data_IF_667252219282
#
_entry.id   IF_667252219282
#
_cell.length_a   1.000
_cell.length_b   1.000
_cell.length_c   1.000
_cell.angle_alpha   90.00
_cell.angle_beta   90.00
_cell.angle_gamma   90.00
#
_symmetry.space_group_name_H-M   'P 1'
#
loop_
_entity.id
_entity.type
_entity.pdbx_description
1 polymer ?
#
# COMPACT_ATOMS: atom_id res chain seq x y z
N UNK A 1 7.05 -49.22 -32.46
CA UNK A 1 5.89 -48.20 -32.15
C UNK A 1 6.37 -47.63 -30.61
N UNK A 2 7.45 -48.16 -30.32
CA UNK A 2 7.91 -47.98 -28.64
C UNK A 2 8.73 -46.68 -28.40
N UNK A 3 9.23 -46.16 -29.59
CA UNK A 3 10.24 -44.83 -29.12
C UNK A 3 9.58 -43.32 -28.82
N UNK A 4 7.81 -43.34 -29.24
CA UNK A 4 7.06 -42.08 -29.27
C UNK A 4 6.65 -41.90 -27.71
N UNK A 5 6.88 -42.95 -26.63
CA UNK A 5 6.19 -42.93 -25.66
C UNK A 5 7.27 -42.01 -24.60
N UNK A 6 8.50 -42.30 -24.89
CA UNK A 6 9.68 -42.16 -24.07
C UNK A 6 9.89 -40.53 -24.43
N UNK A 7 9.82 -40.26 -25.67
CA UNK A 7 9.53 -38.46 -25.96
C UNK A 7 8.72 -37.79 -25.25
N UNK A 8 7.33 -38.35 -25.25
CA UNK A 8 6.35 -37.73 -24.29
C UNK A 8 6.51 -37.65 -22.57
N UNK A 9 7.20 -38.83 -22.28
CA UNK A 9 7.58 -38.92 -20.99
C UNK A 9 8.97 -37.93 -20.23
N UNK A 10 10.00 -37.75 -21.11
CA UNK A 10 10.41 -36.89 -20.64
C UNK A 10 10.75 -35.43 -20.70
N UNK A 11 9.55 -34.95 -21.47
CA UNK A 11 8.74 -33.49 -21.80
C UNK A 11 7.87 -33.08 -20.25
N UNK A 12 7.47 -33.62 -19.64
CA UNK A 12 6.55 -33.80 -18.35
C UNK A 12 7.43 -34.10 -17.41
N UNK A 13 9.00 -34.74 -17.61
CA UNK A 13 9.61 -34.79 -16.42
C UNK A 13 10.48 -33.21 -16.14
N UNK A 14 10.75 -32.82 -17.26
CA UNK A 14 11.71 -31.88 -17.75
C UNK A 14 10.92 -30.25 -17.19
N UNK A 15 9.40 -30.61 -17.26
CA UNK A 15 8.83 -29.34 -16.79
C UNK A 15 8.09 -29.42 -15.26
N UNK A 16 7.95 -30.50 -14.91
CA UNK A 16 8.30 -30.90 -13.01
C UNK A 16 9.27 -30.66 -12.54
N UNK A 17 10.90 -31.08 -13.00
CA UNK A 17 11.62 -30.33 -12.49
C UNK A 17 12.21 -28.52 -12.53
N UNK A 18 11.74 -28.15 -13.53
CA UNK A 18 11.80 -26.53 -13.40
C UNK A 18 11.20 -25.77 -12.54
N UNK A 19 9.49 -26.42 -12.12
CA UNK A 19 9.38 -25.65 -11.10
C UNK A 19 9.90 -26.25 -9.43
N UNK A 20 10.27 -27.33 -9.51
CA UNK A 20 11.48 -27.86 -8.30
C UNK A 20 11.81 -27.06 -7.94
N UNK A 21 12.88 -26.60 -8.49
CA UNK A 21 13.96 -25.34 -8.93
C UNK A 21 13.92 -24.07 -8.58
N UNK A 22 12.78 -23.49 -8.68
CA UNK A 22 12.35 -21.95 -8.20
C UNK A 22 12.04 -22.57 -7.05
N UNK A 23 11.52 -23.97 -6.36
CA UNK A 23 10.93 -23.69 -5.02
C UNK A 23 12.49 -24.29 -4.35
N UNK A 24 13.31 -24.60 -4.50
CA UNK A 24 14.72 -25.00 -3.80
C UNK A 24 15.35 -23.08 -3.60
N UNK A 25 15.40 -22.34 -4.07
CA UNK A 25 15.01 -20.72 -3.61
C UNK A 25 14.06 -20.27 -2.42
N UNK A 26 14.58 -20.58 -1.17
CA UNK A 26 13.92 -20.30 0.35
C UNK A 26 13.22 -18.83 0.40
N UNK A 27 14.42 -18.16 -0.11
CA UNK A 27 13.87 -16.65 0.07
C UNK A 27 12.56 -15.99 -0.77
N UNK A 28 12.35 -17.06 -2.48
CA UNK A 28 11.70 -16.88 -3.17
C UNK A 28 10.12 -17.01 -2.50
N UNK A 29 9.97 -18.51 -2.33
CA UNK A 29 9.15 -18.61 -1.83
C UNK A 29 8.28 -18.01 -0.70
N UNK A 30 9.11 -17.56 0.99
CA UNK A 30 8.72 -16.64 1.39
C UNK A 30 8.23 -15.48 0.96
N UNK A 31 8.90 -15.01 -0.06
CA UNK A 31 8.30 -13.65 -0.68
C UNK A 31 7.11 -13.48 -1.39
N UNK A 32 6.94 -14.71 -2.08
CA UNK A 32 5.50 -15.40 -3.28
C UNK A 32 4.55 -15.27 -1.85
N UNK A 33 5.06 -16.13 -1.04
CA UNK A 33 3.79 -15.85 -0.05
C UNK A 33 3.32 -15.27 0.60
N UNK A 34 4.19 -14.39 0.92
CA UNK A 34 3.84 -13.11 1.79
C UNK A 34 3.54 -11.96 1.08
N UNK A 35 3.57 -11.91 -0.01
CA UNK A 35 3.27 -11.00 -1.15
C UNK A 35 1.68 -10.57 -1.58
N UNK A 36 1.01 -11.66 -1.14
CA UNK A 36 -0.53 -11.27 -1.31
C UNK A 36 -1.04 -10.92 -0.14
N UNK A 37 -0.87 -10.80 1.15
CA UNK A 37 -0.91 -10.15 2.42
C UNK A 37 -0.40 -8.75 2.51
N UNK A 38 0.48 -8.70 1.98
CA UNK A 38 1.60 -7.27 1.57
C UNK A 38 0.33 -6.69 0.68
N UNK A 39 0.54 -6.83 -0.59
CA UNK A 39 -0.42 -6.21 -1.51
C UNK A 39 -1.70 -5.72 -0.82
N UNK A 40 -2.21 -6.39 0.12
CA UNK A 40 -3.86 -6.59 0.31
C UNK A 40 -3.25 -5.35 1.41
N UNK A 41 -2.49 -5.38 2.54
CA UNK A 41 -2.03 -4.72 3.42
C UNK A 41 -2.01 -2.94 2.89
N UNK A 42 -1.34 -2.93 2.24
CA UNK A 42 -0.73 -1.88 1.05
C UNK A 42 -1.93 -1.24 0.22
N UNK A 43 -2.35 -2.03 0.28
CA UNK A 43 -3.47 -1.65 -0.93
C UNK A 43 -4.84 -0.67 0.13
N UNK A 44 -5.41 -1.42 1.28
CA UNK A 44 -6.21 -1.32 2.08
C UNK A 44 -5.79 -0.28 3.15
N UNK A 45 -4.36 0.28 3.56
CA UNK A 45 -3.74 1.59 3.71
C UNK A 45 -3.57 2.89 2.56
N UNK A 46 -3.43 2.40 1.93
CA UNK A 46 -3.08 3.59 0.53
C UNK A 46 -4.08 4.00 -0.07
N UNK A 47 -5.34 3.16 -0.11
CA UNK A 47 -6.75 3.74 -0.69
C UNK A 47 -7.49 4.49 0.14
N UNK A 48 -7.65 4.59 1.55
CA UNK A 48 -7.94 5.54 2.67
C UNK A 48 -7.20 6.78 2.34
N UNK A 49 -6.19 6.50 2.31
CA UNK A 49 -4.68 7.54 2.51
C UNK A 49 -4.35 8.66 1.76
N UNK A 50 -4.45 7.66 0.24
CA UNK A 50 -5.15 8.79 -1.10
C UNK A 50 -6.09 9.80 -0.99
N UNK A 51 -7.24 8.76 -0.72
CA UNK A 51 -8.22 9.60 -0.48
C UNK A 51 -8.46 10.70 0.43
N UNK A 52 -7.94 10.51 1.59
CA UNK A 52 -7.73 11.77 2.47
C UNK A 52 -6.56 12.81 2.07
N UNK A 53 -5.39 12.52 1.57
CA UNK A 53 -4.98 13.37 0.65
C UNK A 53 -5.91 14.09 -0.12
N UNK A 54 -6.43 14.11 -1.03
CA UNK A 54 -7.37 14.13 -2.05
C UNK A 54 -8.37 15.43 -0.89
N UNK A 55 -8.66 14.61 0.24
CA UNK A 55 -9.90 15.18 0.79
C UNK A 55 -9.23 16.65 1.24
N UNK A 56 -8.07 16.54 1.41
CA UNK A 56 -7.88 17.92 2.37
C UNK A 56 -7.52 18.85 1.41
N UNK A 57 -6.97 18.86 0.22
CA UNK A 57 -7.50 20.04 -1.45
C UNK A 57 -9.02 19.96 -1.23
N UNK A 58 -9.82 19.21 -0.59
CA UNK A 58 -11.39 19.54 -1.00
C UNK A 58 -11.80 20.29 -0.01
N UNK A 59 -13.14 20.93 -0.14
CA UNK A 59 -14.48 21.41 0.86
C UNK A 59 -14.74 20.71 0.99
N UNK A 60 -14.80 19.57 1.77
CA UNK A 60 -15.79 18.57 1.47
C UNK A 60 -16.21 18.41 3.28
N UNK A 61 -17.45 18.84 3.15
CA UNK A 61 -18.54 18.85 4.19
C UNK A 61 -19.17 17.64 4.91
N UNK A 62 -19.08 17.02 5.78
CA UNK A 62 -19.81 15.66 6.11
C UNK A 62 -20.95 15.83 5.82
N UNK A 63 -21.70 14.99 5.02
CA UNK A 63 -23.30 14.66 4.69
C UNK A 63 -23.39 15.81 3.75
N UNK A 64 -22.63 16.49 2.89
CA UNK A 64 -22.93 17.18 1.47
C UNK A 64 -22.58 16.29 0.71
N UNK A 65 -23.14 16.38 -0.93
CA UNK A 65 -22.34 15.13 -1.83
C UNK A 65 -21.66 16.26 -2.68
N UNK A 66 -21.74 17.80 -2.82
CA UNK A 66 -21.04 18.86 -3.43
C UNK A 66 -19.83 18.52 -2.88
N UNK A 67 -18.42 18.60 -3.43
CA UNK A 67 -16.90 18.59 -2.81
C UNK A 67 -16.11 19.51 -3.95
N UNK A 68 -16.25 20.90 -3.70
CA UNK A 68 -15.25 21.42 -4.51
C UNK A 68 -13.79 21.54 -4.25
N UNK A 69 -13.02 21.71 -5.00
CA UNK A 69 -11.47 21.41 -5.26
C UNK A 69 -11.34 22.88 -4.91
N UNK A 70 -10.55 22.98 -3.58
CA UNK A 70 -9.96 24.49 -3.03
C UNK A 70 -9.09 24.36 -2.75
N UNK A 71 -8.03 23.36 -3.28
CA UNK A 71 -6.57 23.16 -3.61
C UNK A 71 -6.31 23.52 -2.41
N UNK A 72 -4.79 24.48 -1.84
CA UNK A 72 -4.33 24.80 -0.67
C UNK A 72 -4.95 25.80 0.48
N UNK A 73 -6.21 26.33 0.25
CA UNK A 73 -6.78 27.30 1.01
C UNK A 73 -7.51 26.62 2.09
N UNK A 74 -7.48 25.00 2.21
CA UNK A 74 -8.00 24.64 3.61
C UNK A 74 -6.28 25.11 4.81
N UNK A 75 -5.57 24.51 3.98
CA UNK A 75 -4.30 24.43 4.57
C UNK A 75 -3.88 26.36 5.02
N UNK A 76 -4.22 27.13 4.23
CA UNK A 76 -4.20 28.77 4.72
C UNK A 76 -4.84 29.07 5.67
N UNK A 77 -6.21 28.88 5.50
CA UNK A 77 -6.68 28.90 6.69
C UNK A 77 -6.86 28.10 8.28
N UNK A 78 -6.05 27.21 8.04
CA UNK A 78 -5.47 26.57 9.70
C UNK A 78 -4.35 27.11 9.63
N UNK A 79 -3.37 27.72 9.29
CA UNK A 79 -2.03 28.15 9.18
C UNK A 79 -2.69 29.82 9.78
N UNK A 80 -3.06 30.22 9.26
CA UNK A 80 -4.09 31.34 10.19
C UNK A 80 -5.04 31.47 11.52
N UNK A 81 -4.71 29.85 11.84
CA UNK A 81 -5.62 29.92 13.19
C UNK A 81 -4.95 29.54 14.59
N UNK A 82 -5.03 31.02 15.55
CA UNK A 82 -3.36 31.24 16.26
C UNK A 82 -4.02 30.03 17.49
N UNK A 83 -5.21 28.91 17.57
CA UNK A 83 -5.93 27.95 18.10
C UNK A 83 -4.95 26.71 17.58
N UNK A 84 -5.01 26.65 16.06
CA UNK A 84 -4.44 25.45 15.79
C UNK A 84 -2.55 25.59 15.23
N UNK A 85 -2.04 26.94 15.13
CA UNK A 85 -0.68 26.46 15.49
C UNK A 85 -0.28 26.55 16.81
N UNK A 86 -0.95 27.04 18.01
CA UNK A 86 -0.95 26.69 19.43
C UNK A 86 -0.62 25.64 19.42
N UNK A 87 -1.98 24.71 19.12
CA UNK A 87 -2.11 23.31 19.62
C UNK A 87 -0.99 22.45 18.80
N UNK A 88 0.05 22.52 17.66
CA UNK A 88 0.46 21.88 16.81
C UNK A 88 1.90 21.95 17.23
N UNK A 89 2.33 23.20 18.12
CA UNK A 89 3.56 23.71 18.54
C UNK A 89 3.55 22.88 19.68
N UNK A 90 2.69 22.39 21.15
CA UNK A 90 2.65 22.09 21.93
C UNK A 90 2.76 20.58 21.95
N UNK A 91 1.91 19.97 20.87
CA UNK A 91 2.08 18.47 20.11
C UNK A 91 3.51 18.37 20.33
N UNK A 92 4.12 19.20 19.39
CA UNK A 92 5.56 18.79 19.04
C UNK A 92 6.26 18.71 20.49
N UNK A 93 6.68 20.08 21.08
CA UNK A 93 6.99 20.27 22.42
C UNK A 93 6.46 19.02 23.37
N UNK A 94 5.73 18.22 23.50
CA UNK A 94 5.29 17.47 23.83
C UNK A 94 5.74 15.97 23.88
N UNK A 95 5.88 15.31 22.31
CA UNK A 95 6.50 14.44 21.90
C UNK A 95 8.31 14.53 21.83
N UNK A 96 8.53 15.82 21.63
CA UNK A 96 9.90 15.76 22.12
C UNK A 96 10.56 15.91 23.74
N UNK A 97 9.85 16.15 24.43
CA UNK A 97 9.92 16.47 26.04
C UNK A 97 9.92 15.26 26.63
N UNK A 98 8.32 14.85 25.95
CA UNK A 98 7.85 13.46 26.65
C UNK A 98 8.47 12.18 25.92
N UNK A 99 9.24 11.94 24.86
CA UNK A 99 10.17 10.78 25.09
C UNK A 99 11.72 10.78 25.78
#
# INVERSE_FOLDING_TARGET
MTGMQDTIRKSKQAQRRHWALTLENEWFLGYLLLFPIFVILVGLISYPFINTIIFSFQNKLLGVRESEWVGLDNYRYLLRNPIFVKTVVNSFVYTILGV
#
